data_IF_229592540211
#
_entry.id   IF_229592540211
#
_cell.length_a   1.000
_cell.length_b   1.000
_cell.length_c   1.000
_cell.angle_alpha   90.00
_cell.angle_beta   90.00
_cell.angle_gamma   90.00
#
_symmetry.space_group_name_H-M   'P 1'
#
loop_
_entity.id
_entity.type
_entity.pdbx_description
1 polymer ?
#
# COMPACT_ATOMS: atom_id res chain seq x y z
N UNK A 1 5.26 -11.87 32.04
CA UNK A 1 6.36 -12.14 31.44
C UNK A 1 5.92 -12.61 30.10
N UNK A 2 5.96 -11.78 29.22
CA UNK A 2 5.64 -12.22 27.81
C UNK A 2 6.68 -12.87 26.80
N UNK A 3 6.52 -14.24 27.06
CA UNK A 3 7.91 -14.72 26.42
C UNK A 3 6.85 -14.49 24.78
N UNK A 4 8.38 -13.39 24.41
CA UNK A 4 7.91 -13.04 22.83
C UNK A 4 8.62 -14.23 22.00
N UNK A 5 7.72 -15.19 21.58
CA UNK A 5 8.10 -16.36 20.87
C UNK A 5 8.77 -15.45 19.33
N UNK A 6 10.11 -15.74 19.28
CA UNK A 6 10.69 -14.99 17.95
C UNK A 6 10.00 -16.00 17.11
N UNK A 7 9.72 -15.25 15.94
CA UNK A 7 9.59 -16.47 14.64
C UNK A 7 10.67 -16.53 14.08
N UNK A 8 10.87 -18.02 13.29
CA UNK A 8 11.92 -18.75 12.64
C UNK A 8 12.18 -18.07 11.80
N UNK A 9 13.12 -18.17 11.32
CA UNK A 9 13.08 -17.39 9.89
C UNK A 9 14.50 -18.51 8.89
N UNK A 10 14.52 -18.48 7.73
CA UNK A 10 14.55 -19.26 6.80
C UNK A 10 15.44 -18.23 5.57
N UNK A 11 16.18 -18.73 4.51
CA UNK A 11 16.77 -18.15 3.66
C UNK A 11 15.62 -17.11 2.83
N UNK A 12 14.59 -18.23 2.34
CA UNK A 12 13.65 -17.61 1.27
C UNK A 12 14.18 -17.52 0.18
N UNK A 13 13.14 -16.39 -0.34
CA UNK A 13 13.34 -16.50 -1.95
C UNK A 13 13.01 -14.98 -2.63
N UNK A 14 14.16 -14.78 -3.59
CA UNK A 14 14.12 -13.57 -4.08
C UNK A 14 12.74 -12.69 -4.95
N UNK A 15 12.17 -14.15 -4.98
CA UNK A 15 10.88 -13.94 -6.29
C UNK A 15 9.49 -14.64 -5.29
N UNK A 16 8.53 -14.08 -4.98
CA UNK A 16 8.36 -12.29 -5.80
C UNK A 16 8.25 -11.74 -4.63
N UNK A 17 8.93 -10.40 -5.70
CA UNK A 17 8.84 -9.28 -4.58
C UNK A 17 7.53 -8.86 -3.91
N UNK A 18 7.82 -8.17 -2.64
CA UNK A 18 7.26 -8.02 -1.51
C UNK A 18 6.89 -9.17 -0.48
N UNK A 19 5.88 -8.69 0.66
CA UNK A 19 5.75 -10.38 1.55
C UNK A 19 4.23 -10.99 0.52
N UNK A 20 5.12 -12.42 0.61
CA UNK A 20 4.47 -13.33 -0.18
C UNK A 20 4.18 -14.40 0.81
N UNK A 21 2.50 -14.48 1.21
CA UNK A 21 1.97 -15.16 2.31
C UNK A 21 1.78 -16.76 1.86
N UNK A 22 1.70 -17.94 2.82
CA UNK A 22 1.61 -18.92 2.98
C UNK A 22 0.87 -19.03 4.40
N UNK A 23 0.21 -20.26 4.33
CA UNK A 23 -0.17 -20.99 5.90
C UNK A 23 0.69 -21.18 6.66
N UNK A 24 2.22 -21.89 5.66
CA UNK A 24 3.43 -22.56 6.15
C UNK A 24 4.32 -21.37 6.82
N UNK A 25 4.57 -19.85 5.77
CA UNK A 25 5.45 -18.95 5.76
C UNK A 25 5.43 -17.58 5.20
N UNK A 26 5.75 -16.56 5.81
CA UNK A 26 5.63 -15.53 4.80
C UNK A 26 6.82 -15.17 4.08
N UNK A 27 7.55 -15.24 2.88
CA UNK A 27 8.56 -14.81 2.07
C UNK A 27 8.33 -13.42 1.38
N UNK A 28 9.21 -12.82 2.47
CA UNK A 28 10.21 -11.32 2.30
C UNK A 28 11.12 -10.97 0.97
N UNK A 29 10.87 -10.34 -0.11
CA UNK A 29 12.24 -10.16 -0.71
C UNK A 29 11.81 -8.21 -1.33
N UNK A 30 13.02 -7.78 -1.21
CA UNK A 30 13.21 -6.07 -1.58
C UNK A 30 13.89 -5.88 -2.01
N UNK A 31 14.41 -5.52 -3.55
CA UNK A 31 15.77 -4.99 -4.37
C UNK A 31 16.01 -3.82 -3.68
N UNK A 32 17.23 -3.66 -3.50
CA UNK A 32 18.63 -2.42 -3.38
C UNK A 32 19.53 -3.33 -3.55
N UNK A 33 20.50 -2.14 -4.93
CA UNK A 33 21.84 -2.82 -5.23
C UNK A 33 22.22 -2.10 -4.43
N UNK A 34 22.75 -0.89 -3.54
CA UNK A 34 23.37 0.15 -2.92
C UNK A 34 23.13 -0.69 -1.31
N UNK A 35 22.44 -1.13 -0.87
CA UNK A 35 22.61 -1.20 0.23
C UNK A 35 23.45 -2.00 0.97
N UNK A 36 24.20 -1.39 2.04
CA UNK A 36 25.15 -2.90 2.70
C UNK A 36 24.46 -3.68 3.83
N UNK A 37 23.50 -3.32 4.39
CA UNK A 37 22.70 -4.21 5.55
C UNK A 37 21.40 -4.12 5.08
N UNK A 38 20.67 -4.86 5.25
CA UNK A 38 19.22 -4.91 5.32
C UNK A 38 18.19 -5.93 6.49
N UNK A 39 17.18 -5.24 6.96
CA UNK A 39 16.86 -5.69 8.42
C UNK A 39 14.75 -5.36 8.00
N UNK A 40 14.75 -6.45 8.51
CA UNK A 40 12.76 -7.18 8.10
C UNK A 40 12.44 -6.25 9.53
N UNK A 41 11.83 -5.62 9.90
CA UNK A 41 10.69 -5.31 11.13
C UNK A 41 9.60 -5.57 11.10
N UNK A 42 9.54 -6.24 12.02
CA UNK A 42 7.97 -6.94 12.54
C UNK A 42 7.17 -6.55 13.56
N UNK A 43 6.15 -5.92 13.29
CA UNK A 43 4.79 -4.99 14.37
C UNK A 43 4.00 -6.06 14.67
N UNK A 44 3.68 -5.92 16.13
CA UNK A 44 2.10 -6.28 16.35
C UNK A 44 0.82 -5.38 15.63
N UNK A 45 1.09 -4.61 15.64
CA UNK A 45 0.07 -3.23 15.28
C UNK A 45 1.01 -2.14 14.42
N UNK A 46 -0.27 -1.65 13.68
CA UNK A 46 0.05 -0.03 13.05
C UNK A 46 0.83 0.85 14.06
N UNK A 47 0.24 0.74 15.62
CA UNK A 47 0.66 1.76 15.71
C UNK A 47 1.71 1.98 16.69
N UNK A 48 2.05 0.56 17.11
CA UNK A 48 3.29 0.15 17.99
C UNK A 48 4.56 0.96 17.92
N UNK A 49 5.09 1.49 18.63
CA UNK A 49 6.51 2.07 18.59
C UNK A 49 7.38 0.99 18.40
N UNK A 50 7.68 0.12 18.66
CA UNK A 50 8.80 -0.37 18.42
C UNK A 50 8.41 -1.66 17.86
N UNK A 51 9.10 -2.77 17.13
CA UNK A 51 9.12 -3.71 16.61
C UNK A 51 9.54 -5.13 17.66
N UNK A 52 8.19 -5.70 17.31
CA UNK A 52 7.95 -6.81 17.95
C UNK A 52 9.27 -8.01 17.73
N UNK A 53 9.74 -7.81 16.54
CA UNK A 53 10.81 -8.64 16.46
C UNK A 53 11.78 -8.03 15.28
N UNK A 54 13.02 -7.65 14.88
CA UNK A 54 13.84 -7.10 14.38
C UNK A 54 14.75 -8.01 13.59
N UNK A 55 14.55 -8.57 12.51
CA UNK A 55 15.32 -9.81 11.98
C UNK A 55 16.73 -9.40 10.84
N UNK A 56 17.90 -9.53 11.23
CA UNK A 56 18.88 -9.07 10.60
C UNK A 56 19.10 -9.91 9.49
N UNK A 57 19.15 -9.35 7.97
CA UNK A 57 19.82 -10.44 6.92
C UNK A 57 20.82 -10.79 6.99
N UNK A 58 21.33 -11.32 6.66
CA UNK A 58 22.88 -12.26 6.54
C UNK A 58 23.08 -12.36 4.81
N UNK A 59 24.19 -11.37 4.64
CA UNK A 59 24.48 -10.76 3.19
C UNK A 59 24.97 -12.17 2.37
N UNK A 60 25.41 -12.86 3.05
CA UNK A 60 25.76 -13.98 2.11
C UNK A 60 24.99 -14.82 1.79
N UNK A 61 24.05 -15.22 2.83
CA UNK A 61 22.52 -16.13 2.72
C UNK A 61 21.37 -15.71 2.07
N UNK A 62 21.09 -14.39 2.39
CA UNK A 62 19.96 -13.70 2.55
C UNK A 62 20.07 -12.63 1.45
N UNK A 63 20.79 -12.50 0.28
CA UNK A 63 20.65 -11.78 -0.86
C UNK A 63 21.22 -12.69 -1.96
N UNK A 64 20.34 -12.67 -2.46
CA UNK A 64 20.74 -13.29 -4.16
C UNK A 64 21.03 -11.74 -5.20
N UNK A 65 22.12 -11.60 -5.69
CA UNK A 65 21.86 -10.49 -6.95
C UNK A 65 21.78 -9.18 -5.83
N UNK A 66 21.01 -8.53 -6.19
CA UNK A 66 20.31 -6.67 -5.72
C UNK A 66 19.08 -7.38 -5.00
N UNK A 67 18.71 -8.48 -4.85
CA UNK A 67 17.56 -8.78 -3.96
C UNK A 67 17.94 -9.56 -2.67
N UNK A 68 17.43 -8.75 -1.49
CA UNK A 68 17.24 -9.25 -0.12
C UNK A 68 16.21 -9.81 0.16
N UNK A 69 16.20 -11.27 1.00
CA UNK A 69 14.82 -11.76 1.43
C UNK A 69 14.91 -12.66 2.28
N UNK A 70 14.14 -13.19 2.99
CA UNK A 70 13.79 -13.60 3.80
C UNK A 70 12.55 -14.44 4.14
N UNK A 71 12.36 -15.56 4.74
CA UNK A 71 10.92 -16.32 4.93
C UNK A 71 11.16 -16.97 6.32
N UNK A 72 10.20 -16.05 6.86
CA UNK A 72 9.30 -16.17 8.25
C UNK A 72 8.67 -17.17 8.71
N UNK A 73 8.36 -18.26 9.04
CA UNK A 73 7.78 -19.41 9.59
C UNK A 73 6.58 -19.02 10.06
N UNK A 74 5.58 -18.80 10.15
CA UNK A 74 4.29 -19.14 10.74
C UNK A 74 3.20 -17.35 11.06
N UNK A 75 4.02 -16.63 10.52
CA UNK A 75 3.44 -15.25 10.40
C UNK A 75 2.22 -14.57 10.24
N UNK A 76 1.48 -13.89 10.84
CA UNK A 76 0.18 -13.99 10.85
C UNK A 76 -0.08 -13.36 9.79
N UNK A 77 -1.86 -13.14 8.99
CA UNK A 77 -2.29 -12.14 8.39
C UNK A 77 -2.66 -10.71 9.23
N UNK A 78 -2.09 -9.90 9.00
CA UNK A 78 -2.14 -9.19 9.67
C UNK A 78 -1.20 -7.64 10.47
N UNK A 79 -0.09 -8.76 10.52
CA UNK A 79 1.19 -8.84 10.68
C UNK A 79 1.24 -7.36 9.89
N UNK A 80 2.22 -6.10 10.34
CA UNK A 80 2.66 -5.01 9.96
C UNK A 80 4.48 -5.24 10.22
N UNK A 81 5.13 -4.35 9.03
CA UNK A 81 6.11 -4.85 8.58
C UNK A 81 6.83 -3.52 7.87
N UNK A 82 8.20 -3.25 8.56
CA UNK A 82 8.85 -1.90 7.31
C UNK A 82 10.29 -2.84 7.09
N UNK A 83 11.08 -2.30 6.38
CA UNK A 83 12.44 -2.96 5.80
C UNK A 83 13.20 -1.47 6.79
N UNK A 84 14.53 -1.93 7.18
CA UNK A 84 15.36 -0.90 7.78
C UNK A 84 16.44 -0.97 6.75
N UNK A 85 17.06 -0.35 6.11
CA UNK A 85 18.04 -0.61 5.24
C UNK A 85 19.70 0.41 5.34
N UNK A 86 20.63 0.41 5.32
CA UNK A 86 21.32 0.87 5.40
C UNK A 86 22.37 1.46 4.15
N UNK A 87 22.86 2.48 4.19
CA UNK A 87 23.61 3.03 2.76
C UNK A 87 24.88 3.08 3.13
N UNK A 88 25.31 3.15 1.97
CA UNK A 88 27.03 3.29 2.13
C UNK A 88 27.78 4.51 2.81
N UNK A 89 26.80 5.35 3.23
CA UNK A 89 27.58 6.45 4.62
C UNK A 89 27.08 6.45 5.46
N UNK A 90 26.68 4.72 6.29
CA UNK A 90 26.45 4.28 7.29
C UNK A 90 24.99 4.54 7.55
N UNK A 91 24.42 5.54 6.91
CA UNK A 91 23.19 5.85 7.59
C UNK A 91 21.98 4.93 7.67
N UNK A 92 21.00 4.89 8.12
CA UNK A 92 19.95 3.85 8.75
C UNK A 92 18.70 4.51 8.08
N UNK A 93 17.75 3.80 6.97
CA UNK A 93 16.24 4.06 6.51
C UNK A 93 15.71 3.21 7.11
N UNK A 94 14.48 3.71 7.48
CA UNK A 94 13.43 2.69 7.54
C UNK A 94 12.33 3.14 6.75
N UNK A 95 11.93 1.82 5.71
CA UNK A 95 11.05 2.65 4.55
C UNK A 95 9.59 1.54 4.72
N UNK A 96 8.84 2.16 3.66
CA UNK A 96 7.90 1.37 3.10
C UNK A 96 8.39 0.10 2.26
N UNK A 97 7.85 -0.98 2.25
CA UNK A 97 8.28 -1.82 1.19
C UNK A 97 7.45 -1.34 -0.26
N UNK A 98 7.81 -1.29 -1.23
CA UNK A 98 7.32 -0.24 -2.72
C UNK A 98 6.20 -1.50 -3.17
N UNK A 99 6.37 -2.91 -2.85
CA UNK A 99 5.45 -4.07 -3.28
C UNK A 99 4.58 -4.71 -2.37
N UNK A 100 4.43 -3.41 -1.11
CA UNK A 100 3.60 -3.45 -0.26
C UNK A 100 1.72 -3.79 -0.78
N UNK A 101 1.21 -5.00 -0.98
CA UNK A 101 -0.22 -5.40 -1.02
C UNK A 101 -1.24 -4.44 -0.75
N UNK A 102 -1.02 -4.09 1.25
CA UNK A 102 -1.71 -3.27 1.77
C UNK A 102 -0.93 -2.61 3.12
N UNK A 103 -1.34 -1.48 3.35
CA UNK A 103 -0.82 -0.60 3.78
C UNK A 103 -1.46 0.17 5.02
N UNK A 104 -0.91 0.67 5.78
CA UNK A 104 -1.02 1.32 7.16
C UNK A 104 -0.28 3.07 7.31
N UNK A 105 -1.58 3.98 7.35
CA UNK A 105 -0.58 5.19 7.90
C UNK A 105 -0.92 5.51 8.60
N UNK A 106 -1.06 5.02 9.80
CA UNK A 106 -1.88 5.72 11.32
C UNK A 106 -1.04 6.20 11.86
N UNK A 107 0.09 6.26 11.93
CA UNK A 107 1.43 6.57 12.23
C UNK A 107 2.33 7.48 11.24
N UNK A 108 1.60 8.07 10.43
CA UNK A 108 2.38 8.54 9.01
C UNK A 108 2.32 10.16 9.39
N UNK A 109 3.64 10.74 9.71
CA UNK A 109 3.23 11.88 9.85
C UNK A 109 5.00 12.90 8.71
N UNK A 110 4.27 13.06 7.42
CA UNK A 110 5.38 13.49 6.49
C UNK A 110 6.40 14.44 6.89
N UNK A 111 5.82 16.06 8.03
CA UNK A 111 6.51 16.74 8.47
C UNK A 111 7.58 16.19 9.27
N UNK A 112 7.45 15.24 10.34
CA UNK A 112 8.67 14.40 10.58
C UNK A 112 9.15 13.49 9.88
N UNK A 113 8.50 12.44 8.70
CA UNK A 113 9.10 12.17 7.98
C UNK A 113 10.55 12.62 7.04
N UNK A 114 10.26 14.04 6.72
CA UNK A 114 11.61 15.03 5.83
C UNK A 114 12.89 15.08 7.35
N UNK A 115 12.22 15.03 8.19
CA UNK A 115 13.22 15.66 8.93
C UNK A 115 14.15 13.84 9.80
N UNK A 116 13.54 12.89 9.81
CA UNK A 116 14.67 11.65 10.76
C UNK A 116 13.79 10.52 9.28
N UNK A 117 14.78 9.46 9.62
CA UNK A 117 14.79 8.27 8.76
C UNK A 117 13.94 7.29 9.76
N UNK A 118 12.67 7.79 10.05
CA UNK A 118 11.73 7.17 9.97
C UNK A 118 10.11 8.04 9.61
N UNK A 119 9.59 6.88 9.38
CA UNK A 119 8.52 7.61 8.46
C UNK A 119 6.66 7.07 8.95
N UNK A 120 7.21 5.94 9.83
CA UNK A 120 5.63 5.53 10.44
C UNK A 120 4.58 4.91 9.48
N UNK A 121 4.89 4.87 7.95
CA UNK A 121 4.04 3.80 7.07
C UNK A 121 4.66 2.67 7.31
N UNK A 122 3.29 1.43 7.08
CA UNK A 122 3.80 -0.18 7.07
C UNK A 122 3.10 -1.18 6.29
N UNK A 123 3.88 -1.62 5.70
CA UNK A 123 3.26 -2.74 5.14
C UNK A 123 2.71 -3.92 5.97
N UNK A 124 1.38 -4.40 5.42
CA UNK A 124 0.52 -5.38 6.00
C UNK A 124 0.76 -6.65 5.43
N UNK A 125 1.45 -7.68 5.91
CA UNK A 125 1.16 -8.94 5.61
C UNK A 125 -0.30 -9.86 5.34
N UNK A 126 -0.86 -9.62 4.15
CA UNK A 126 -1.92 -9.92 3.26
C UNK A 126 -2.36 -11.45 2.72
N UNK A 127 -3.35 -11.71 3.28
CA UNK A 127 -3.52 -13.40 2.42
C UNK A 127 -3.81 -12.96 0.88
N UNK A 128 -3.03 -12.92 0.00
CA UNK A 128 -3.47 -12.90 -1.45
C UNK A 128 -3.99 -14.12 -2.35
N UNK A 129 -4.42 -15.35 -1.34
CA UNK A 129 -5.36 -16.45 -2.43
C UNK A 129 -6.60 -15.58 -2.63
N UNK A 130 -6.97 -16.01 -3.70
CA UNK A 130 -8.35 -16.21 -4.41
C UNK A 130 -8.95 -16.77 -4.63
N UNK A 131 -10.27 -16.79 -3.65
CA UNK A 131 -11.46 -17.94 -3.78
C UNK A 131 -12.22 -17.51 -4.56
N UNK A 132 -11.76 -18.46 -6.24
CA UNK A 132 -11.90 -18.18 -7.77
C UNK A 132 -13.30 -18.99 -7.98
N UNK A 133 -14.23 -18.45 -6.86
CA UNK A 133 -15.95 -19.09 -7.41
C UNK A 133 -16.67 -18.09 -8.73
N UNK A 134 -15.93 -16.94 -8.59
CA UNK A 134 -16.45 -16.22 -10.24
C UNK A 134 -15.26 -16.26 -10.80
N UNK A 135 -15.34 -16.79 -11.66
CA UNK A 135 -14.16 -16.54 -12.81
C UNK A 135 -14.05 -15.00 -13.36
N UNK A 136 -12.99 -14.56 -13.74
CA UNK A 136 -13.20 -12.90 -13.69
C UNK A 136 -13.48 -12.59 -14.93
N UNK A 137 -14.56 -11.80 -14.84
CA UNK A 137 -16.03 -11.48 -15.87
C UNK A 137 -14.45 -10.87 -16.65
N UNK A 138 -14.77 -11.03 -17.93
CA UNK A 138 -13.87 -10.30 -19.79
C UNK A 138 -14.00 -9.28 -18.87
N UNK A 139 -12.79 -8.67 -18.89
CA UNK A 139 -13.03 -6.96 -18.94
C UNK A 139 -14.38 -5.90 -20.09
N UNK A 140 -14.58 -5.58 -19.34
CA UNK A 140 -16.19 -4.83 -20.21
C UNK A 140 -15.44 -3.87 -21.36
N UNK A 141 -15.79 -4.32 -23.00
CA UNK A 141 -15.69 -3.36 -24.42
C UNK A 141 -15.43 -1.72 -23.37
N UNK A 142 -14.27 -1.03 -24.35
CA UNK A 142 -14.65 0.40 -24.73
C UNK A 142 -15.03 1.20 -25.74
N UNK A 143 -15.75 -0.06 -26.39
CA UNK A 143 -16.83 0.38 -27.72
C UNK A 143 -17.89 0.46 -27.15
N UNK A 144 -18.40 1.92 -27.10
CA UNK A 144 -19.82 2.36 -26.76
C UNK A 144 -19.98 2.60 -24.74
N UNK A 145 -18.10 2.86 -24.30
CA UNK A 145 -18.29 3.14 -23.02
C UNK A 145 -19.13 4.42 -22.85
N UNK A 146 -19.72 4.49 -21.89
CA UNK A 146 -20.25 5.76 -20.99
C UNK A 146 -20.03 5.81 -19.65
N UNK A 147 -18.33 6.24 -19.95
CA UNK A 147 -17.31 6.31 -18.47
C UNK A 147 -17.77 7.60 -17.36
N UNK A 148 -18.07 7.50 -16.11
CA UNK A 148 -18.70 7.75 -14.90
C UNK A 148 -17.28 8.10 -14.04
N UNK A 149 -16.78 9.27 -13.71
CA UNK A 149 -15.72 9.64 -13.69
C UNK A 149 -15.87 10.09 -11.76
N UNK A 150 -15.24 9.38 -10.66
CA UNK A 150 -15.63 9.09 -9.79
C UNK A 150 -14.65 9.40 -8.32
N UNK A 151 -14.84 10.17 -7.45
CA UNK A 151 -13.94 9.81 -6.23
C UNK A 151 -14.83 9.15 -5.03
N UNK A 152 -13.72 7.94 -4.91
CA UNK A 152 -14.19 6.89 -3.68
C UNK A 152 -14.79 7.73 -2.28
N UNK A 153 -14.07 8.32 -1.89
CA UNK A 153 -13.99 9.61 -0.62
C UNK A 153 -15.43 10.32 -0.88
N UNK A 154 -15.35 11.55 -1.27
CA UNK A 154 -16.11 12.33 -1.69
C UNK A 154 -17.67 11.50 -2.46
N UNK A 155 -17.69 10.88 -3.21
CA UNK A 155 -18.83 10.27 -3.52
C UNK A 155 -20.38 9.92 -2.64
N UNK A 156 -19.67 9.52 -1.14
CA UNK A 156 -20.66 8.95 -0.38
C UNK A 156 -20.22 9.71 0.82
N UNK A 157 -19.31 10.31 0.99
CA UNK A 157 -19.02 11.50 2.21
C UNK A 157 -20.29 11.92 3.00
N UNK A 158 -20.92 12.85 2.09
CA UNK A 158 -21.98 13.50 2.84
C UNK A 158 -23.70 12.79 3.15
N UNK A 159 -24.10 13.05 3.90
CA UNK A 159 -24.63 12.19 5.25
C UNK A 159 -26.18 11.80 4.25
N UNK A 160 -26.40 12.12 3.41
CA UNK A 160 -27.37 12.13 2.21
C UNK A 160 -27.21 11.24 1.57
N UNK A 161 -26.19 10.26 1.35
CA UNK A 161 -25.54 9.14 0.82
C UNK A 161 -26.43 8.29 1.80
N UNK A 162 -26.84 7.84 2.79
CA UNK A 162 -27.23 7.38 3.68
C UNK A 162 -26.83 5.63 3.40
N UNK A 163 -25.46 5.67 3.32
CA UNK A 163 -24.88 3.99 3.19
C UNK A 163 -24.13 4.23 4.47
N UNK A 164 -23.83 3.24 4.79
CA UNK A 164 -23.17 2.34 6.20
C UNK A 164 -21.89 2.93 6.40
N UNK A 165 -20.93 2.65 4.76
CA UNK A 165 -19.64 3.30 5.35
C UNK A 165 -19.38 4.11 4.66
N UNK A 166 -19.43 5.62 4.64
CA UNK A 166 -19.30 6.76 3.91
C UNK A 166 -17.71 7.06 3.49
N UNK A 167 -17.73 7.31 2.60
CA UNK A 167 -16.30 7.59 1.96
C UNK A 167 -15.52 6.28 1.43
N UNK A 168 -15.96 5.41 1.83
CA UNK A 168 -15.01 3.63 1.61
C UNK A 168 -15.58 2.78 -0.05
N UNK A 169 -14.43 2.07 -0.02
CA UNK A 169 -15.49 1.10 -1.34
C UNK A 169 -16.53 0.30 -1.24
N UNK A 170 -16.89 0.10 0.56
CA UNK A 170 -18.03 -0.29 0.96
C UNK A 170 -19.23 0.23 0.81
N UNK A 171 -19.09 1.84 1.09
CA UNK A 171 -20.18 2.95 0.43
C UNK A 171 -20.03 2.70 -0.52
N UNK A 172 -19.19 2.91 -1.76
CA UNK A 172 -19.30 3.07 -3.01
C UNK A 172 -20.47 1.62 -3.39
N UNK A 173 -20.23 0.36 -2.68
CA UNK A 173 -20.74 -0.52 -3.24
C UNK A 173 -22.28 -0.66 -2.91
N UNK A 174 -22.63 -0.06 -1.85
CA UNK A 174 -23.92 0.46 -1.58
C UNK A 174 -24.54 1.63 -2.54
N UNK A 175 -23.84 2.39 -3.22
CA UNK A 175 -24.81 2.75 -4.67
C UNK A 175 -24.19 2.58 -6.32
N UNK A 176 -24.12 0.99 -6.00
CA UNK A 176 -24.22 0.49 -7.55
C UNK A 176 -25.71 0.69 -8.11
N UNK A 177 -26.44 0.51 -7.37
CA UNK A 177 -27.81 0.77 -7.86
C UNK A 177 -28.27 1.75 -8.60
N UNK A 178 -27.78 3.06 -7.86
CA UNK A 178 -27.91 4.56 -8.87
C UNK A 178 -27.25 4.27 -9.93
N UNK A 179 -25.57 3.74 -9.78
CA UNK A 179 -24.54 3.87 -10.82
C UNK A 179 -25.60 3.15 -12.05
N UNK A 180 -26.10 1.87 -11.72
CA UNK A 180 -26.84 1.03 -12.80
C UNK A 180 -28.44 1.87 -13.23
N UNK A 181 -29.27 2.62 -12.29
CA UNK A 181 -30.10 3.43 -12.86
C UNK A 181 -29.74 4.66 -13.71
N UNK A 182 -28.56 5.42 -13.62
CA UNK A 182 -27.85 6.45 -14.61
C UNK A 182 -27.87 5.95 -15.45
N UNK A 183 -27.67 4.43 -15.52
CA UNK A 183 -27.20 4.12 -16.94
C UNK A 183 -25.44 4.04 -17.33
N UNK A 184 -24.69 4.18 -16.44
CA UNK A 184 -23.71 4.06 -17.13
C UNK A 184 -22.98 2.58 -17.35
N UNK A 185 -21.95 2.47 -17.69
CA UNK A 185 -21.51 0.90 -18.51
C UNK A 185 -19.84 1.30 -17.70
N UNK A 186 -19.34 1.95 -17.18
CA UNK A 186 -17.91 1.94 -16.43
C UNK A 186 -17.40 3.21 -14.89
N UNK A 187 -17.39 3.02 -14.18
CA UNK A 187 -16.78 3.78 -13.24
C UNK A 187 -15.18 4.05 -13.70
N UNK A 188 -14.96 5.13 -13.76
CA UNK A 188 -13.44 5.54 -13.61
C UNK A 188 -12.86 5.72 -12.10
N UNK A 189 -12.12 4.96 -11.39
CA UNK A 189 -11.93 6.02 -9.92
C UNK A 189 -10.68 7.14 -9.97
N UNK A 190 -10.94 7.62 -9.42
CA UNK A 190 -10.18 9.11 -9.21
C UNK A 190 -8.99 8.00 -8.72
N UNK A 191 -7.68 8.38 -7.69
CA UNK A 191 -6.18 7.62 -7.35
C UNK A 191 -7.00 6.74 -6.31
N UNK A 192 -6.69 5.58 -6.41
CA UNK A 192 -7.13 4.69 -5.35
C UNK A 192 -5.59 4.09 -4.57
N UNK A 193 -4.42 4.53 -5.06
CA UNK A 193 -3.54 4.00 -4.99
C UNK A 193 -3.05 4.68 -3.41
N UNK A 194 -2.48 3.74 -2.62
CA UNK A 194 -2.37 4.30 -1.19
C UNK A 194 -1.07 6.25 -1.39
N UNK A 195 -1.49 7.07 -1.19
CA UNK A 195 -1.21 8.22 -1.48
C UNK A 195 -1.19 9.10 -0.05
N UNK A 196 -0.02 10.22 -0.33
CA UNK A 196 -0.44 11.02 0.99
C UNK A 196 -1.19 12.36 0.91
N UNK A 197 -2.01 12.17 1.74
CA UNK A 197 -3.05 13.19 2.02
C UNK A 197 -2.39 14.55 2.59
N UNK A 198 -0.98 14.18 3.31
CA UNK A 198 -0.57 15.61 3.86
C UNK A 198 0.53 16.27 2.58
N UNK A 199 0.90 15.92 1.33
CA UNK A 199 1.49 16.13 0.61
C UNK A 199 0.69 17.32 -0.31
N UNK A 200 0.90 18.51 0.35
CA UNK A 200 0.39 19.78 -0.22
C UNK A 200 0.92 20.95 -0.13
N UNK A 201 1.23 22.03 -0.66
CA UNK A 201 2.05 23.14 -0.58
C UNK A 201 2.08 23.44 0.57
N UNK A 202 2.98 24.30 1.54
CA UNK A 202 2.60 24.60 2.90
C UNK A 202 1.67 26.18 2.98
N UNK A 203 1.20 26.69 2.36
CA UNK A 203 -0.05 27.55 2.36
C UNK A 203 -0.93 27.38 2.35
N UNK A 204 -1.20 25.88 1.89
CA UNK A 204 -2.63 25.25 1.62
C UNK A 204 -2.83 24.23 2.78
N UNK A 205 -1.58 23.40 2.78
CA UNK A 205 -1.43 23.28 4.91
C UNK A 205 -1.73 23.77 5.71
N UNK A 206 -1.42 25.20 5.80
CA UNK A 206 -1.72 25.87 7.05
C UNK A 206 -3.25 26.48 6.87
N UNK A 207 -4.13 26.45 5.93
CA UNK A 207 -5.17 26.20 6.01
C UNK A 207 -6.17 25.28 6.43
N UNK A 208 -5.09 23.66 6.89
CA UNK A 208 -6.13 22.58 7.07
C UNK A 208 -6.82 21.98 5.83
N UNK A 209 -5.97 22.36 4.75
CA UNK A 209 -6.52 21.42 3.46
C UNK A 209 -5.44 20.02 3.19
N UNK A 210 -6.21 19.01 2.51
CA UNK A 210 -4.81 18.18 2.37
C UNK A 210 -5.47 18.01 0.47
N UNK A 211 -4.70 16.88 0.32
CA UNK A 211 -4.54 16.09 -0.94
C UNK A 211 -5.43 15.67 -0.54
N UNK A 212 -6.89 15.85 -1.24
CA UNK A 212 -7.90 15.03 -1.62
C UNK A 212 -8.03 13.92 -2.45
N UNK A 213 -7.31 14.59 -3.54
CA UNK A 213 -7.74 13.37 -4.88
C UNK A 213 -6.81 12.11 -5.19
N UNK A 214 -5.44 12.59 -4.61
CA UNK A 214 -4.40 11.70 -3.97
C UNK A 214 -3.79 11.39 -5.32
N UNK A 215 -3.37 12.59 -6.30
CA UNK A 215 -2.16 12.48 -7.29
C UNK A 215 -0.90 12.40 -6.35
N UNK A 216 -0.59 11.93 -5.50
CA UNK A 216 0.85 11.87 -4.94
C UNK A 216 0.72 10.21 -4.34
N UNK A 217 1.20 8.92 -5.03
CA UNK A 217 1.10 7.86 -4.67
C UNK A 217 2.46 7.47 -3.79
N UNK A 218 2.43 6.60 -2.64
CA UNK A 218 3.42 6.03 -2.43
C UNK A 218 3.39 4.53 -1.71
N UNK A 219 2.50 3.89 -2.12
CA UNK A 219 2.07 2.42 -2.61
C UNK A 219 1.44 1.94 -3.40
N UNK A 220 2.16 1.45 -4.42
CA UNK A 220 1.58 1.43 -5.92
C UNK A 220 0.89 -0.21 -6.40
N UNK A 221 0.94 -0.48 -5.19
CA UNK A 221 0.07 -1.98 -5.04
C UNK A 221 -0.75 -2.03 -4.07
N UNK A 222 -1.46 -1.22 -3.17
CA UNK A 222 -2.11 -1.36 -2.18
C UNK A 222 -3.45 -0.42 -2.30
N UNK A 223 -3.96 -0.08 -2.21
CA UNK A 223 -5.87 0.25 -1.95
C UNK A 223 -5.07 1.69 -0.95
N UNK A 224 -5.80 2.80 -1.33
CA UNK A 224 -5.73 3.60 -0.43
C UNK A 224 -6.40 3.06 1.11
N UNK A 225 -5.37 3.60 2.20
CA UNK A 225 -6.34 2.83 3.67
C UNK A 225 -7.54 3.68 4.38
N UNK A 226 -7.44 4.88 3.98
CA UNK A 226 -8.46 5.49 4.24
C UNK A 226 -9.79 5.60 3.28
N UNK A 227 -9.59 4.66 2.17
CA UNK A 227 -10.93 4.02 1.82
C UNK A 227 -11.57 3.21 2.07
N UNK A 228 -10.69 2.12 2.79
CA UNK A 228 -11.41 0.99 3.33
C UNK A 228 -11.79 0.58 4.80
N UNK A 229 -13.19 0.23 4.80
CA UNK A 229 -13.62 0.33 5.95
C UNK A 229 -13.37 -0.59 7.10
N UNK A 230 -12.33 -1.38 6.24
CA UNK A 230 -12.19 -2.75 7.39
C UNK A 230 -10.36 -2.88 7.51
N UNK A 231 -9.92 -3.62 8.19
CA UNK A 231 -8.42 -4.10 8.58
C UNK A 231 -8.10 -4.63 6.94
N UNK A 232 -8.85 -5.28 6.31
CA UNK A 232 -8.49 -6.13 4.81
C UNK A 232 -8.62 -5.60 3.63
N UNK A 233 -7.69 -4.59 3.50
CA UNK A 233 -8.05 -3.68 2.19
C UNK A 233 -8.07 -4.26 0.83
N UNK A 234 -7.27 -5.40 1.15
CA UNK A 234 -6.90 -6.28 -0.53
C UNK A 234 -8.45 -6.79 -0.60
N UNK A 235 -9.03 -7.36 0.51
CA UNK A 235 -10.19 -8.16 0.22
C UNK A 235 -11.55 -7.19 -0.09
N UNK A 236 -11.38 -5.88 0.70
CA UNK A 236 -12.49 -5.00 0.48
C UNK A 236 -12.63 -4.34 -0.81
N UNK A 237 -11.06 -4.07 -1.52
CA UNK A 237 -10.92 -3.25 -3.03
C UNK A 237 -11.84 -4.69 -3.75
N UNK A 238 -11.45 -6.14 -3.61
CA UNK A 238 -11.59 -6.63 -4.37
C UNK A 238 -13.05 -7.27 -4.53
N UNK A 239 -13.54 -7.31 -3.05
CA UNK A 239 -15.41 -7.02 -2.93
C UNK A 239 -15.82 -6.00 -4.13
N UNK A 240 -15.63 -4.83 -3.91
CA UNK A 240 -15.83 -3.34 -5.19
C UNK A 240 -15.92 -3.88 -6.22
N UNK A 241 -14.53 -4.24 -6.61
CA UNK A 241 -14.81 -4.81 -7.96
C UNK A 241 -15.57 -6.03 -8.58
N UNK A 242 -15.92 -6.87 -7.95
CA UNK A 242 -16.34 -8.55 -8.10
C UNK A 242 -18.31 -7.30 -7.71
N UNK A 243 -18.44 -6.82 -7.26
CA UNK A 243 -19.54 -6.44 -7.10
C UNK A 243 -20.28 -5.40 -8.35
N UNK A 244 -19.33 -4.54 -8.80
CA UNK A 244 -19.62 -3.66 -10.01
C UNK A 244 -19.08 -4.96 -10.92
N UNK A 245 -18.54 -6.09 -11.47
CA UNK A 245 -18.63 -6.92 -12.65
C UNK A 245 -20.00 -7.43 -12.44
N UNK A 246 -20.57 -8.08 -11.19
CA UNK A 246 -21.80 -8.57 -10.88
C UNK A 246 -23.23 -7.71 -11.40
N UNK A 247 -23.21 -6.29 -11.36
CA UNK A 247 -23.71 -5.46 -11.89
C UNK A 247 -23.36 -4.98 -13.34
N UNK A 248 -22.94 -5.61 -14.20
CA UNK A 248 -22.10 -5.77 -15.68
C UNK A 248 -21.73 -3.98 -15.60
N UNK A 249 -21.12 -3.87 -14.37
CA UNK A 249 -20.23 -2.69 -14.64
C UNK A 249 -18.60 -2.62 -14.54
N UNK A 250 -17.79 -2.16 -16.20
CA UNK A 250 -16.82 -1.96 -15.71
C UNK A 250 -16.12 -0.94 -14.74
N UNK A 251 -14.72 -1.12 -14.68
CA UNK A 251 -13.64 -0.45 -13.65
C UNK A 251 -12.64 -0.17 -14.42
N UNK A 252 -12.21 1.33 -14.51
CA UNK A 252 -11.33 1.81 -14.63
C UNK A 252 -10.26 2.45 -14.07
N UNK A 253 -9.15 2.24 -13.27
CA UNK A 253 -8.12 3.18 -12.68
C UNK A 253 -7.11 4.16 -13.11
N UNK A 254 -7.29 5.30 -12.74
CA UNK A 254 -6.51 6.77 -12.49
C UNK A 254 -5.25 6.06 -12.04
N UNK A 255 -3.90 5.87 -12.77
CA UNK A 255 -2.57 5.46 -12.28
C UNK A 255 -1.62 6.69 -12.59
N UNK A 256 -0.96 6.98 -11.60
CA UNK A 256 0.04 8.13 -11.20
C UNK A 256 1.60 7.07 -11.25
N UNK A 257 2.23 6.86 -12.17
CA UNK A 257 3.43 6.23 -12.22
C UNK A 257 4.54 7.49 -12.48
N UNK A 258 4.07 8.67 -12.73
CA UNK A 258 4.98 9.42 -13.34
C UNK A 258 5.76 10.35 -12.33
N UNK A 259 5.05 10.18 -10.84
CA UNK A 259 5.85 10.87 -9.93
C UNK A 259 5.40 10.23 -8.29
N UNK A 260 5.81 10.31 -7.43
CA UNK A 260 5.60 9.94 -5.94
C UNK A 260 5.46 10.90 -4.73
N UNK A 261 4.81 10.10 -3.76
CA UNK A 261 4.64 11.22 -2.46
C UNK A 261 6.20 11.50 -2.17
N UNK A 262 7.40 10.86 -2.30
CA UNK A 262 8.27 11.73 -2.07
C UNK A 262 9.12 12.88 -2.33
N UNK A 263 8.55 13.18 -3.40
CA UNK A 263 8.91 14.75 -4.16
C UNK A 263 10.44 14.91 -4.33
N UNK A 264 10.80 15.87 -4.56
CA UNK A 264 12.29 16.39 -4.82
C UNK A 264 12.77 16.09 -3.41
N UNK A 265 14.29 16.75 -3.37
CA UNK A 265 15.67 16.68 -2.52
C UNK A 265 15.06 16.80 -1.12
N UNK A 266 13.96 18.20 -0.80
CA UNK A 266 13.36 18.43 0.39
C UNK A 266 12.31 17.35 1.01
N UNK A 267 11.77 16.23 0.15
CA UNK A 267 10.75 15.84 0.30
C UNK A 267 10.57 14.54 1.14
N UNK A 268 10.13 14.17 1.80
CA UNK A 268 10.38 12.60 2.42
C UNK A 268 10.89 11.74 1.64
N UNK A 269 11.84 10.64 2.41
CA UNK A 269 11.62 9.08 2.14
C UNK A 269 11.23 8.42 2.02
N UNK A 270 10.60 7.72 1.55
CA UNK A 270 9.47 6.59 2.19
C UNK A 270 10.06 5.32 1.88
N UNK A 271 10.40 5.10 0.36
CA UNK A 271 10.61 3.98 -0.60
C UNK A 271 11.50 3.80 -1.39
N UNK A 272 11.67 4.72 -2.53
CA UNK A 272 12.81 4.60 -3.50
C UNK A 272 13.77 5.47 -3.25
N UNK A 273 13.77 6.04 -2.50
CA UNK A 273 15.10 7.44 -2.37
C UNK A 273 15.88 6.47 -1.37
N UNK A 274 15.39 5.93 -0.83
CA UNK A 274 16.62 5.05 0.32
C UNK A 274 17.21 3.85 -0.22
N UNK A 275 16.39 3.26 -1.37
CA UNK A 275 16.47 2.24 -2.15
C UNK A 275 17.52 2.37 -3.34
N UNK A 276 17.41 3.46 -4.04
CA UNK A 276 18.23 3.44 -5.41
C UNK A 276 17.95 4.42 -5.91
N UNK A 277 17.98 5.60 -5.19
CA UNK A 277 17.36 7.10 -5.86
C UNK A 277 17.51 7.63 -7.76
N UNK A 278 18.65 7.76 -8.32
CA UNK A 278 18.91 7.49 -9.58
C UNK A 278 18.73 6.96 -10.38
N UNK A 279 17.94 5.58 -10.01
CA UNK A 279 17.22 4.28 -10.79
C UNK A 279 15.78 4.68 -10.82
N UNK A 280 15.09 5.00 -9.84
CA UNK A 280 13.77 5.36 -10.02
C UNK A 280 13.64 6.97 -9.92
N UNK A 281 14.41 7.69 -9.85
CA UNK A 281 13.99 9.06 -10.50
C UNK A 281 15.36 9.51 -11.17
N UNK A 282 14.04 10.70 -12.04
CA UNK A 282 15.01 11.38 -13.37
C UNK A 282 15.36 12.34 -12.55
N UNK A 283 16.64 13.19 -12.50
CA UNK A 283 17.43 14.20 -12.19
C UNK A 283 17.20 15.30 -13.29
#
# INVERSE_FOLDING_TARGET
>A
MSTTSHFITHIGSRFPSGASWSPEATNFSIFSREAEAVELLLYETADSDEPMQVIVLNIEKQRTFFSWHVSVEQLPVGTHYTWRVQKPDDSWWEILDPWARAVSNKKWNRSQAIQVPCNGLRGIVSDLRYESSLLPAKPKSLDGAIIYEVHVGGFTNHPSSGVQHPSTFKGLIEKIPYLKELGITHVELLPVMAFDTQDVPDGVAALGNVNYWGYSPYGFYAPHPDYCATEEPVREFRELVQALHAADLGIILDVVFNHTSEGNEGGPTINFKALLDDIFYHR
#
